data_IF_297796896500
#
_entry.id   IF_297796896500
#
_cell.length_a   1.000
_cell.length_b   1.000
_cell.length_c   1.000
_cell.angle_alpha   90.00
_cell.angle_beta   90.00
_cell.angle_gamma   90.00
#
_symmetry.space_group_name_H-M   'P 1'
#
loop_
_entity.id
_entity.type
_entity.pdbx_description
1 polymer ?
#
# COMPACT_ATOMS: atom_id res chain seq x y z
N UNK A 1 -16.43 -1.72 -16.80
CA UNK A 1 -16.01 -1.77 -15.80
C UNK A 1 -14.17 -2.23 -16.06
N UNK A 2 -13.26 -1.47 -15.06
CA UNK A 2 -12.08 -1.63 -15.82
C UNK A 2 -11.29 -2.71 -16.44
N UNK A 3 -12.28 -3.69 -16.36
CA UNK A 3 -12.00 -5.34 -16.90
C UNK A 3 -11.69 -5.21 -18.27
N UNK A 4 -12.88 -4.77 -18.99
CA UNK A 4 -13.74 -4.36 -20.33
C UNK A 4 -13.20 -3.46 -20.93
N UNK A 5 -12.12 -2.55 -20.39
CA UNK A 5 -11.23 -1.77 -21.32
C UNK A 5 -9.41 -2.32 -20.90
N UNK A 6 -9.22 -3.49 -20.35
CA UNK A 6 -8.43 -4.09 -20.65
C UNK A 6 -7.08 -3.33 -19.57
N UNK A 7 -7.92 -3.04 -18.49
CA UNK A 7 -6.78 -2.68 -17.00
C UNK A 7 -7.42 -3.96 -16.27
N UNK A 8 -6.07 -4.49 -15.39
CA UNK A 8 -5.68 -5.48 -14.64
C UNK A 8 -5.89 -4.25 -13.44
N UNK A 9 -7.00 -4.94 -12.33
CA UNK A 9 -7.12 -3.98 -11.15
C UNK A 9 -5.91 -4.73 -10.08
N UNK A 10 -5.20 -3.86 -9.34
CA UNK A 10 -3.99 -4.34 -8.50
C UNK A 10 -4.89 -4.15 -6.86
N UNK A 11 -4.76 -5.27 -6.24
CA UNK A 11 -5.53 -4.93 -4.95
C UNK A 11 -4.51 -4.77 -3.51
N UNK A 12 -4.73 -3.48 -3.08
CA UNK A 12 -3.64 -2.81 -1.81
C UNK A 12 -4.05 -3.66 -0.54
N UNK A 13 -2.71 -3.98 0.34
CA UNK A 13 -3.82 -4.47 1.61
C UNK A 13 -4.11 -2.97 2.35
N UNK A 14 -5.33 -3.48 3.14
CA UNK A 14 -5.61 -2.37 3.96
C UNK A 14 -4.06 -1.40 4.58
N UNK A 15 -4.24 -0.37 5.21
CA UNK A 15 -3.17 0.83 5.60
C UNK A 15 -1.45 0.46 5.43
N UNK A 16 -1.41 -0.12 4.31
CA UNK A 16 -0.49 0.11 3.96
C UNK A 16 0.08 1.17 2.71
N UNK A 17 0.14 2.48 2.73
CA UNK A 17 -0.02 3.53 2.05
C UNK A 17 1.61 3.33 1.15
N UNK A 18 2.29 2.25 1.77
CA UNK A 18 4.35 2.47 0.90
C UNK A 18 3.93 1.46 -0.15
N UNK A 19 2.98 0.72 -0.29
CA UNK A 19 2.61 -0.25 -1.59
C UNK A 19 2.02 0.46 -2.84
N UNK A 20 1.37 1.98 -2.65
CA UNK A 20 0.89 2.20 -3.42
C UNK A 20 1.99 3.98 -3.78
N UNK A 21 2.40 3.57 -4.75
CA UNK A 21 3.42 4.63 -5.56
C UNK A 21 3.06 6.53 -5.33
N UNK A 22 1.35 6.18 -5.61
CA UNK A 22 0.76 7.98 -5.69
C UNK A 22 0.85 8.39 -4.65
N UNK A 23 0.58 7.40 -3.04
CA UNK A 23 0.92 7.79 -2.08
C UNK A 23 1.98 8.51 -1.80
N UNK A 24 3.27 8.10 -1.94
CA UNK A 24 4.52 8.38 -2.12
C UNK A 24 4.69 10.04 -2.62
N UNK A 25 4.26 10.05 -3.91
CA UNK A 25 4.16 11.05 -4.37
C UNK A 25 3.54 12.63 -4.04
N UNK A 26 2.46 11.78 -3.80
CA UNK A 26 1.64 12.98 -3.00
C UNK A 26 2.14 13.34 -1.77
N UNK A 27 2.89 12.27 -0.80
CA UNK A 27 3.62 12.69 0.48
C UNK A 27 4.69 13.74 -0.16
N UNK A 28 5.28 14.02 -1.88
CA UNK A 28 6.38 14.36 -1.31
C UNK A 28 5.79 15.80 -2.18
N UNK A 29 4.68 16.32 -2.62
CA UNK A 29 4.16 17.49 -3.03
C UNK A 29 3.32 18.09 -2.09
N UNK A 30 2.57 17.67 -1.01
CA UNK A 30 1.87 18.16 -0.10
C UNK A 30 3.06 19.16 1.04
N UNK A 31 3.68 18.70 1.21
CA UNK A 31 4.91 19.62 2.04
C UNK A 31 4.95 21.08 1.07
N UNK A 32 5.43 20.56 -0.03
CA UNK A 32 5.22 22.26 -0.44
C UNK A 32 3.76 22.92 -0.81
N UNK A 33 3.02 22.26 -1.32
CA UNK A 33 1.50 22.75 -0.99
C UNK A 33 0.68 23.67 -0.06
N UNK A 34 1.65 22.96 1.32
CA UNK A 34 1.08 23.32 2.39
C UNK A 34 1.75 24.32 2.55
N UNK A 35 3.46 24.71 2.40
CA UNK A 35 3.58 25.80 2.75
C UNK A 35 3.73 27.31 1.77
N UNK A 36 2.98 26.72 0.60
CA UNK A 36 2.77 28.15 -0.24
C UNK A 36 1.55 27.89 -0.26
N UNK A 37 0.37 27.22 -0.39
CA UNK A 37 -0.76 27.39 0.25
C UNK A 37 -1.87 28.82 1.51
N UNK A 38 -1.66 29.70 0.83
CA UNK A 38 -1.74 31.08 1.43
C UNK A 38 -3.24 31.41 1.80
N UNK A 39 -4.31 30.20 0.43
CA UNK A 39 -5.32 30.66 0.13
C UNK A 39 -6.64 30.12 0.85
N UNK A 40 -7.77 30.41 1.14
CA UNK A 40 -8.73 29.81 1.74
C UNK A 40 -9.01 28.50 1.17
N UNK A 41 -9.03 27.09 1.65
CA UNK A 41 -9.20 25.79 1.07
C UNK A 41 -10.44 25.87 -0.04
N UNK A 42 -9.63 24.91 -1.20
CA UNK A 42 -10.14 24.81 -2.41
C UNK A 42 -10.36 26.42 -3.18
N UNK A 43 -9.61 27.37 -2.83
CA UNK A 43 -9.56 28.34 -3.84
C UNK A 43 -8.92 27.98 -5.34
N UNK A 44 -9.12 28.78 -6.34
CA UNK A 44 -8.62 28.91 -7.29
C UNK A 44 -6.88 28.75 -7.43
N UNK A 45 -6.81 29.31 -6.46
CA UNK A 45 -5.20 29.63 -6.16
C UNK A 45 -4.19 28.01 -5.48
N UNK A 46 -5.12 27.48 -4.57
CA UNK A 46 -4.81 26.23 -4.26
C UNK A 46 -4.53 25.10 -4.98
N UNK A 47 -5.99 25.10 -6.05
CA UNK A 47 -6.10 24.30 -7.45
C UNK A 47 -4.49 24.81 -8.44
N UNK A 48 -3.88 25.99 -8.47
CA UNK A 48 -3.04 26.27 -9.19
C UNK A 48 -1.61 25.86 -8.61
N UNK A 49 -1.63 26.03 -7.36
CA UNK A 49 -0.21 25.27 -6.72
C UNK A 49 0.08 24.28 -6.79
N UNK A 50 -1.48 23.17 -6.78
CA UNK A 50 -1.45 21.81 -6.93
C UNK A 50 -1.02 21.37 -8.16
N UNK A 51 -1.25 21.87 -9.29
CA UNK A 51 -1.26 22.13 -10.69
C UNK A 51 0.19 21.88 -11.22
N UNK A 52 0.79 23.26 -10.48
CA UNK A 52 2.08 23.78 -10.30
C UNK A 52 3.03 22.57 -9.74
N UNK A 53 2.83 22.08 -8.65
CA UNK A 53 3.77 21.10 -8.08
C UNK A 53 3.26 19.36 -8.79
N UNK A 54 2.63 19.62 -9.20
CA UNK A 54 2.05 18.40 -10.62
C UNK A 54 3.34 18.36 -11.39
N UNK A 55 3.30 19.51 -11.75
CA UNK A 55 4.00 19.74 -13.15
C UNK A 55 5.61 19.59 -13.00
N UNK A 56 6.16 19.36 -11.60
CA UNK A 56 7.49 19.61 -11.46
C UNK A 56 7.62 17.75 -11.23
N UNK A 57 6.74 16.87 -11.32
CA UNK A 57 7.29 15.65 -11.24
C UNK A 57 7.75 15.03 -12.26
N UNK A 58 8.66 14.64 -12.12
CA UNK A 58 9.69 13.82 -13.44
C UNK A 58 9.23 12.47 -13.91
N UNK A 59 9.26 11.67 -14.81
CA UNK A 59 9.54 10.79 -15.06
C UNK A 59 10.43 9.70 -14.07
N UNK A 60 11.80 10.48 -13.76
CA UNK A 60 12.20 9.45 -12.76
C UNK A 60 11.90 9.97 -11.18
N UNK A 61 11.48 10.58 -10.99
CA UNK A 61 10.53 11.01 -9.71
C UNK A 61 9.38 9.71 -9.51
N UNK A 62 8.65 9.54 -10.65
CA UNK A 62 7.92 8.45 -10.65
C UNK A 62 8.27 6.98 -10.53
N UNK A 63 8.88 6.98 -11.46
CA UNK A 63 9.63 5.55 -11.50
C UNK A 63 10.40 5.04 -10.18
N UNK A 64 11.31 5.95 -9.17
CA UNK A 64 12.00 5.93 -8.03
C UNK A 64 10.79 5.39 -7.20
N UNK A 65 9.53 6.31 -6.81
CA UNK A 65 8.47 5.61 -6.31
C UNK A 65 7.65 4.33 -6.31
N UNK A 66 7.82 4.12 -7.49
CA UNK A 66 7.22 2.69 -8.43
C UNK A 66 8.46 1.38 -7.57
N UNK A 67 9.72 1.53 -7.79
CA UNK A 67 10.54 1.00 -6.95
C UNK A 67 11.12 0.92 -5.98
N UNK A 68 10.42 1.75 -4.89
CA UNK A 68 10.32 1.73 -3.72
C UNK A 68 9.00 1.25 -3.55
N UNK A 69 8.30 1.20 -3.40
CA UNK A 69 6.89 0.38 -3.21
C UNK A 69 7.25 -1.17 -3.89
N UNK A 70 7.74 -1.33 -5.06
CA UNK A 70 8.21 -2.70 -5.36
C UNK A 70 9.12 -3.66 -4.26
N UNK A 71 10.27 -2.85 -4.16
CA UNK A 71 11.38 -3.35 -3.18
C UNK A 71 10.87 -3.55 -1.84
N UNK A 72 9.60 -2.55 -1.35
CA UNK A 72 8.96 -2.84 -0.14
C UNK A 72 8.07 -4.25 -0.23
N UNK A 73 7.36 -4.22 -1.47
CA UNK A 73 6.74 -5.46 -1.21
C UNK A 73 7.41 -6.96 -1.41
N UNK A 74 8.99 -6.82 -1.97
CA UNK A 74 9.50 -7.69 -2.36
C UNK A 74 10.33 -8.42 -0.95
N UNK A 75 10.64 -7.29 0.37
CA UNK A 75 10.93 -7.38 1.57
C UNK A 75 9.70 -8.16 2.36
N UNK A 76 8.46 -7.62 2.41
CA UNK A 76 7.22 -8.14 3.10
C UNK A 76 6.93 -9.81 2.75
N UNK A 77 7.24 -9.85 1.16
CA UNK A 77 7.13 -11.56 0.63
C UNK A 77 8.05 -12.22 1.47
N UNK A 78 9.39 -11.77 1.48
CA UNK A 78 10.19 -12.31 2.33
C UNK A 78 10.49 -12.75 3.72
N UNK A 79 9.70 -12.02 4.18
CA UNK A 79 9.36 -12.25 6.11
C UNK A 79 8.17 -13.24 5.75
N UNK A 80 7.05 -13.45 4.78
CA UNK A 80 6.45 -14.18 5.01
C UNK A 80 6.93 -16.02 4.69
N UNK A 81 7.59 -15.92 4.31
CA UNK A 81 8.54 -17.15 4.08
C UNK A 81 8.97 -17.85 4.96
N UNK A 82 8.14 -18.04 6.08
CA UNK A 82 8.00 -19.14 7.41
C UNK A 82 7.27 -20.49 6.67
N UNK A 83 7.67 -21.21 6.83
CA UNK A 83 7.69 -22.71 6.46
C UNK A 83 6.44 -23.15 7.56
N UNK A 84 4.92 -23.43 6.82
CA UNK A 84 4.09 -23.81 7.93
C UNK A 84 4.35 -24.87 7.77
N UNK A 85 5.09 -25.18 9.15
CA UNK A 85 5.07 -26.57 9.29
C UNK A 85 4.13 -27.49 10.19
N UNK A 86 3.03 -28.20 9.28
CA UNK A 86 1.79 -29.04 10.43
C UNK A 86 2.70 -30.37 10.38
N UNK A 87 3.25 -30.26 12.06
CA UNK A 87 3.61 -31.85 12.83
C UNK A 87 1.75 -32.53 12.75
N UNK A 88 2.33 -33.31 11.93
CA UNK A 88 1.15 -34.60 11.95
C UNK A 88 1.37 -36.08 13.10
N UNK A 89 2.50 -35.78 13.82
CA UNK A 89 2.59 -36.46 15.37
C UNK A 89 1.94 -36.32 16.30
N UNK A 90 0.47 -36.87 16.15
CA UNK A 90 -0.43 -37.21 17.19
C UNK A 90 -0.82 -36.49 18.38
N UNK A 91 -1.78 -35.37 17.92
CA UNK A 91 -2.63 -35.37 18.89
C UNK A 91 -3.12 -36.95 19.82
N UNK A 92 -2.53 -37.27 20.47
CA UNK A 92 -3.77 -38.35 21.13
C UNK A 92 -4.96 -37.64 21.27
N UNK A 93 -5.78 -37.53 21.07
CA UNK A 93 -7.25 -37.22 21.25
C UNK A 93 -7.64 -38.85 22.48
N UNK A 94 -7.23 -38.64 23.67
CA UNK A 94 -7.96 -39.31 24.51
C UNK A 94 -9.67 -38.88 24.94
N UNK A 95 -10.52 -39.18 24.07
CA UNK A 95 -11.70 -39.22 24.63
C UNK A 95 -12.20 -40.06 25.63
N UNK A 96 -11.85 -40.00 26.69
CA UNK A 96 -12.38 -41.21 27.64
C UNK A 96 -14.00 -40.87 27.96
N UNK A 97 -14.72 -41.37 27.48
CA UNK A 97 -16.30 -41.74 28.17
C UNK A 97 -16.73 -41.87 29.39
N UNK A 98 -16.24 -41.11 30.75
CA UNK A 98 -17.05 -41.84 31.66
C UNK A 98 -18.21 -41.85 31.74
N UNK A 99 -19.24 -42.94 31.14
CA UNK A 99 -20.61 -43.03 31.60
C UNK A 99 -20.41 -43.75 33.55
N UNK A 100 -20.54 -43.23 34.29
CA UNK A 100 -20.90 -44.04 35.60
C UNK A 100 -22.52 -44.46 35.74
N UNK A 101 -23.16 -45.20 36.52
CA UNK A 101 -23.95 -45.62 36.61
C UNK A 101 -24.45 -45.14 37.93
#
# INVERSE_FOLDING_TARGET
MARDRGFRVIKLPPYHCIFNPIELIWSQMKNNIRRNNTAPKFSSATIDIIREEASKITAEMWANCVRHSTKEEDQYRARLITPLIINLEESSDDDSDYFDQ
#
